data_IF_028370653473
#
_entry.id   IF_028370653473
#
_cell.length_a   1.000
_cell.length_b   1.000
_cell.length_c   1.000
_cell.angle_alpha   90.00
_cell.angle_beta   90.00
_cell.angle_gamma   90.00
#
_symmetry.space_group_name_H-M   'P 1'
#
loop_
_entity.id
_entity.type
_entity.pdbx_description
1 polymer ?
#
# COMPACT_ATOMS: atom_id res chain seq x y z
N UNK A 1 -39.60 33.20 -3.49
CA UNK A 1 -40.08 32.04 -4.41
C UNK A 1 -41.51 31.99 -4.27
N UNK A 2 -42.42 32.45 -5.26
CA UNK A 2 -43.91 31.73 -4.81
C UNK A 2 -44.11 30.34 -4.93
N UNK A 3 -44.24 29.83 -3.62
CA UNK A 3 -44.64 28.61 -3.01
C UNK A 3 -45.98 28.21 -3.66
N UNK A 4 -46.73 28.51 -4.84
CA UNK A 4 -48.00 28.19 -5.46
C UNK A 4 -47.98 27.16 -6.28
N UNK A 5 -48.07 25.76 -5.85
CA UNK A 5 -48.58 24.95 -6.73
C UNK A 5 -48.89 25.11 -8.36
N UNK A 6 -47.90 24.74 -8.55
CA UNK A 6 -48.09 24.80 -10.72
C UNK A 6 -48.89 23.29 -10.82
N UNK A 7 -50.15 23.17 -11.47
CA UNK A 7 -50.66 22.42 -12.47
C UNK A 7 -50.01 22.08 -13.52
N UNK A 8 -49.49 20.81 -13.74
CA UNK A 8 -48.89 20.07 -14.73
C UNK A 8 -49.51 19.36 -15.70
N UNK A 9 -49.30 19.30 -16.99
CA UNK A 9 -50.47 18.72 -17.61
C UNK A 9 -50.17 17.49 -17.71
N UNK A 10 -51.03 16.35 -18.02
CA UNK A 10 -50.62 14.90 -17.93
C UNK A 10 -48.91 14.33 -18.72
N UNK A 11 -49.02 14.88 -19.80
CA UNK A 11 -48.07 14.94 -20.57
C UNK A 11 -46.81 15.75 -20.11
N UNK A 12 -46.69 16.47 -19.29
CA UNK A 12 -45.62 17.45 -18.61
C UNK A 12 -44.94 16.55 -17.61
N UNK A 13 -46.00 15.69 -16.69
CA UNK A 13 -45.63 15.59 -15.41
C UNK A 13 -44.81 13.88 -15.95
N UNK A 14 -45.61 13.10 -16.51
CA UNK A 14 -44.57 12.36 -17.17
C UNK A 14 -43.44 12.03 -18.18
N UNK A 15 -43.22 13.03 -18.68
CA UNK A 15 -41.80 13.34 -19.54
C UNK A 15 -40.65 13.88 -18.06
N UNK A 16 -41.62 14.71 -17.03
CA UNK A 16 -40.46 14.67 -15.88
C UNK A 16 -40.50 13.73 -15.05
N UNK A 17 -41.36 12.81 -14.72
CA UNK A 17 -41.01 11.10 -13.90
C UNK A 17 -39.95 10.64 -15.02
N UNK A 18 -40.20 10.66 -16.24
CA UNK A 18 -39.36 9.57 -17.13
C UNK A 18 -37.91 9.90 -17.16
N UNK A 19 -37.70 11.28 -17.28
CA UNK A 19 -36.58 11.99 -17.46
C UNK A 19 -35.86 11.83 -15.97
N UNK A 20 -36.32 12.21 -14.92
CA UNK A 20 -35.98 11.49 -13.75
C UNK A 20 -35.37 10.04 -13.32
N UNK A 21 -36.47 9.00 -13.62
CA UNK A 21 -35.94 7.73 -13.85
C UNK A 21 -34.52 7.72 -15.02
N UNK A 22 -34.88 8.37 -15.98
CA UNK A 22 -33.76 8.12 -16.57
C UNK A 22 -32.68 8.47 -16.00
N UNK A 23 -32.65 9.71 -15.51
CA UNK A 23 -31.47 10.22 -14.42
C UNK A 23 -30.60 9.48 -13.38
N UNK A 24 -31.51 9.09 -12.85
CA UNK A 24 -31.63 8.04 -11.70
C UNK A 24 -31.03 6.80 -12.25
N UNK A 25 -31.79 6.02 -13.27
CA UNK A 25 -30.61 5.07 -13.53
C UNK A 25 -29.24 5.17 -14.46
N UNK A 26 -28.80 6.28 -14.65
CA UNK A 26 -27.25 6.75 -15.40
C UNK A 26 -27.24 7.08 -14.25
N UNK A 27 -27.28 7.54 -13.12
CA UNK A 27 -26.44 8.02 -11.77
C UNK A 27 -25.83 6.47 -11.02
N UNK A 28 -26.79 5.90 -11.04
CA UNK A 28 -26.79 4.12 -10.61
C UNK A 28 -25.59 3.97 -11.03
N UNK A 29 -25.66 3.62 -12.25
CA UNK A 29 -24.91 3.16 -12.96
C UNK A 29 -23.64 3.77 -13.19
N UNK A 30 -23.41 5.09 -12.89
CA UNK A 30 -22.61 5.55 -12.90
C UNK A 30 -21.41 5.22 -11.42
N UNK A 31 -21.98 5.45 -10.57
CA UNK A 31 -22.16 4.97 -9.06
C UNK A 31 -21.24 3.30 -8.97
N UNK A 32 -22.03 2.68 -9.95
CA UNK A 32 -21.31 1.26 -10.18
C UNK A 32 -20.08 0.96 -10.92
N UNK A 33 -19.92 1.67 -11.95
CA UNK A 33 -18.69 1.47 -12.35
C UNK A 33 -17.60 2.34 -11.84
N UNK A 34 -17.86 3.35 -11.10
CA UNK A 34 -16.89 3.91 -9.98
C UNK A 34 -16.85 2.96 -8.99
N UNK A 35 -17.18 2.29 -8.41
CA UNK A 35 -17.39 1.31 -7.19
C UNK A 35 -16.54 0.01 -7.75
N UNK A 36 -16.28 -0.28 -8.86
CA UNK A 36 -15.82 -1.55 -9.10
C UNK A 36 -14.39 -1.08 -9.82
N UNK A 37 -14.17 0.12 -10.23
CA UNK A 37 -12.79 1.07 -10.65
C UNK A 37 -12.22 1.00 -9.06
N UNK A 38 -12.55 1.24 -8.28
CA UNK A 38 -11.74 1.73 -6.42
C UNK A 38 -12.10 0.28 -5.94
N UNK A 39 -12.59 -0.41 -6.49
CA UNK A 39 -12.58 -1.81 -5.62
C UNK A 39 -11.39 -2.77 -6.49
N UNK A 40 -11.37 -2.79 -7.97
CA UNK A 40 -10.23 -2.74 -8.63
C UNK A 40 -8.77 -2.49 -8.27
N UNK A 41 -8.75 -1.19 -8.06
CA UNK A 41 -7.52 -0.15 -7.45
C UNK A 41 -7.38 -0.63 -5.99
N UNK A 42 -8.16 -0.75 -5.24
CA UNK A 42 -7.89 -1.58 -3.73
C UNK A 42 -7.44 -3.04 -3.86
N UNK A 43 -7.61 -4.17 -4.40
CA UNK A 43 -7.43 -5.43 -4.65
C UNK A 43 -6.02 -5.10 -5.14
N UNK A 44 -5.17 -4.48 -6.37
CA UNK A 44 -4.54 -4.65 -7.00
C UNK A 44 -3.38 -3.86 -5.99
N UNK A 45 -3.52 -2.89 -5.37
CA UNK A 45 -2.80 -2.23 -4.07
C UNK A 45 -2.72 -3.45 -2.95
N UNK A 46 -3.81 -4.33 -2.21
CA UNK A 46 -3.48 -5.25 -1.32
C UNK A 46 -2.46 -6.15 -1.84
N UNK A 47 -2.82 -7.04 -3.38
CA UNK A 47 -1.52 -7.68 -3.59
C UNK A 47 -0.05 -7.03 -4.25
N UNK A 48 0.10 -5.91 -4.26
CA UNK A 48 1.45 -5.03 -4.05
C UNK A 48 1.79 -5.26 -2.69
N UNK A 49 1.44 -4.54 -2.00
CA UNK A 49 1.73 -4.74 -0.25
C UNK A 49 1.61 -5.84 0.38
N UNK A 50 1.26 -7.24 -0.22
CA UNK A 50 1.41 -8.34 -0.22
C UNK A 50 2.53 -9.20 -0.59
N UNK A 51 3.04 -8.92 -1.44
CA UNK A 51 4.05 -8.88 -2.33
C UNK A 51 5.18 -8.27 -1.80
N UNK A 52 5.04 -7.01 -1.27
CA UNK A 52 6.32 -6.46 -0.74
C UNK A 52 6.94 -6.77 0.37
N UNK A 53 5.57 -6.74 1.43
CA UNK A 53 5.81 -7.29 2.73
C UNK A 53 6.55 -8.70 2.61
N UNK A 54 6.16 -9.79 1.54
CA UNK A 54 7.33 -10.79 1.84
C UNK A 54 8.53 -10.52 0.98
N UNK A 55 8.73 -9.55 0.38
CA UNK A 55 10.41 -9.44 -0.41
C UNK A 55 10.84 -8.77 1.12
N UNK A 56 10.74 -7.57 1.53
CA UNK A 56 11.02 -7.14 2.79
C UNK A 56 11.62 -8.12 3.95
N UNK A 57 10.65 -9.22 4.31
CA UNK A 57 10.97 -10.19 5.21
C UNK A 57 11.77 -10.80 4.46
N UNK A 58 12.32 -11.45 3.09
CA UNK A 58 13.44 -12.28 2.35
C UNK A 58 14.74 -11.19 2.88
N UNK A 59 14.36 -10.26 2.61
CA UNK A 59 15.69 -9.16 2.28
C UNK A 59 16.18 -9.08 4.18
N UNK A 60 15.01 -8.87 4.75
CA UNK A 60 15.45 -8.71 6.38
C UNK A 60 16.22 -10.09 6.90
N UNK A 61 15.89 -11.41 6.49
CA UNK A 61 16.72 -12.61 6.92
C UNK A 61 18.12 -12.67 5.85
N UNK A 62 18.32 -11.96 4.81
CA UNK A 62 19.63 -11.97 4.61
C UNK A 62 20.92 -11.12 4.97
N UNK A 63 20.19 -10.13 5.56
CA UNK A 63 20.42 -9.34 6.33
C UNK A 63 21.08 -9.69 7.88
N UNK A 64 20.13 -10.42 8.24
CA UNK A 64 20.57 -11.37 9.42
C UNK A 64 21.41 -12.62 9.26
N UNK A 65 21.10 -13.40 8.51
CA UNK A 65 22.32 -14.24 7.82
C UNK A 65 23.40 -13.51 7.89
N UNK A 66 23.91 -11.92 7.10
CA UNK A 66 25.00 -11.60 6.76
C UNK A 66 25.61 -11.00 8.11
N UNK A 67 25.06 -10.19 8.75
CA UNK A 67 25.21 -10.00 10.35
C UNK A 67 26.07 -10.96 10.73
N UNK A 68 25.47 -12.06 10.95
CA UNK A 68 25.81 -13.24 11.88
C UNK A 68 27.47 -13.53 11.42
N UNK A 69 26.90 -13.41 9.99
CA UNK A 69 28.30 -13.89 9.60
C UNK A 69 29.79 -13.03 9.82
N UNK A 70 29.24 -12.27 9.73
CA UNK A 70 30.59 -11.00 10.21
C UNK A 70 30.96 -11.06 11.81
N UNK A 71 29.41 -10.98 12.26
CA UNK A 71 29.87 -10.95 13.77
C UNK A 71 30.81 -12.45 14.17
N UNK A 72 30.65 -13.66 13.66
CA UNK A 72 31.13 -14.57 13.93
C UNK A 72 32.80 -14.59 13.27
N UNK A 73 32.86 -14.12 12.04
CA UNK A 73 34.49 -13.30 11.49
C UNK A 73 34.92 -12.87 12.74
N UNK A 74 34.37 -11.92 13.57
CA UNK A 74 35.15 -10.50 14.02
C UNK A 74 35.17 -11.83 15.40
N UNK A 75 34.28 -12.14 16.07
CA UNK A 75 34.87 -13.20 17.12
C UNK A 75 36.47 -13.76 16.49
N UNK A 76 35.86 -14.63 15.68
CA UNK A 76 36.99 -15.06 15.23
C UNK A 76 38.48 -14.84 15.01
N UNK A 77 38.60 -13.51 14.35
CA UNK A 77 39.17 -12.40 13.99
C UNK A 77 40.29 -12.17 15.60
N UNK A 78 39.52 -11.73 16.26
CA UNK A 78 39.81 -11.54 17.65
C UNK A 78 40.59 -12.50 18.48
N UNK A 79 40.27 -13.93 18.81
CA UNK A 79 40.82 -14.66 18.93
C UNK A 79 42.23 -15.29 18.75
N UNK A 80 41.94 -15.07 16.57
CA UNK A 80 43.30 -14.95 16.35
C UNK A 80 44.64 -13.94 16.11
N UNK A 81 43.97 -13.07 16.84
CA UNK A 81 44.72 -11.66 17.51
C UNK A 81 45.15 -11.98 18.94
N UNK A 82 44.59 -13.01 19.76
CA UNK A 82 45.16 -13.25 21.22
C UNK A 82 45.93 -14.41 20.81
N UNK A 83 46.20 -15.26 19.59
CA UNK A 83 46.95 -16.58 19.59
C UNK A 83 47.95 -15.84 18.65
N UNK A 84 47.68 -14.35 18.21
CA UNK A 84 49.27 -14.14 17.53
C UNK A 84 48.85 -14.96 16.06
N UNK A 85 48.29 -15.26 15.69
CA UNK A 85 47.84 -15.87 13.89
C UNK A 85 47.88 -14.90 12.90
N UNK A 86 48.31 -15.05 11.90
CA UNK A 86 47.58 -14.19 11.15
C UNK A 86 46.20 -14.74 10.10
N UNK A 87 44.98 -13.31 10.33
CA UNK A 87 43.75 -13.77 9.46
C UNK A 87 43.95 -14.02 8.62
N UNK A 88 44.03 -15.23 7.41
CA UNK A 88 43.83 -15.49 6.31
C UNK A 88 42.25 -15.41 5.54
N UNK A 89 41.50 -15.32 6.19
CA UNK A 89 39.89 -15.47 5.53
C UNK A 89 39.46 -13.71 4.93
N UNK A 90 38.64 -14.15 3.98
CA UNK A 90 38.08 -12.81 3.22
C UNK A 90 36.73 -12.05 4.20
N UNK A 91 36.63 -10.93 4.22
CA UNK A 91 35.22 -10.40 4.82
C UNK A 91 34.01 -11.24 3.90
N UNK A 92 33.15 -11.54 4.52
CA UNK A 92 31.86 -12.00 4.19
C UNK A 92 31.67 -10.85 3.67
N UNK A 93 30.47 -11.10 2.43
CA UNK A 93 30.21 -9.94 1.82
C UNK A 93 28.28 -10.02 1.35
N UNK A 94 27.54 -9.32 1.90
CA UNK A 94 26.61 -9.19 1.93
C UNK A 94 26.02 -9.32 0.35
N UNK A 95 25.23 -10.33 -0.25
CA UNK A 95 24.55 -10.37 -1.78
C UNK A 95 23.95 -8.98 -1.93
N UNK A 96 23.15 -9.38 -3.55
CA UNK A 96 22.36 -7.96 -3.79
C UNK A 96 21.11 -8.31 -3.11
N UNK A 97 20.68 -7.26 -2.92
CA UNK A 97 19.10 -7.43 -2.17
C UNK A 97 18.00 -7.52 -2.99
N UNK A 98 16.56 -8.08 -2.94
CA UNK A 98 15.31 -8.07 -3.82
C UNK A 98 15.40 -6.51 -4.06
N UNK A 99 15.11 -5.95 -5.21
CA UNK A 99 14.54 -4.82 -5.64
C UNK A 99 13.13 -4.84 -5.39
N UNK A 100 12.82 -3.36 -5.21
CA UNK A 100 11.44 -2.80 -4.59
C UNK A 100 10.50 -3.35 -5.60
N UNK A 101 9.13 -4.26 -5.89
CA UNK A 101 8.40 -4.25 -6.64
C UNK A 101 7.67 -2.99 -7.07
N UNK A 102 7.70 -2.83 -8.77
CA UNK A 102 6.58 -1.32 -9.12
C UNK A 102 5.56 -1.57 -8.78
N UNK A 103 5.15 0.02 -8.33
CA UNK A 103 3.68 -0.02 -7.59
C UNK A 103 3.01 0.06 -8.85
N UNK A 104 1.75 -0.42 -8.63
CA UNK A 104 0.76 -0.09 -9.62
C UNK A 104 0.65 1.12 -9.67
N UNK A 105 0.73 1.69 -11.15
CA UNK A 105 0.81 2.94 -11.40
C UNK A 105 -0.87 3.17 -12.04
N UNK A 106 -1.42 4.22 -11.45
CA UNK A 106 -2.81 4.08 -11.90
C UNK A 106 -3.00 5.73 -12.30
N UNK A 107 -3.56 6.06 -13.62
CA UNK A 107 -3.41 7.64 -14.17
C UNK A 107 -4.51 8.36 -13.36
N UNK A 108 -3.87 9.93 -13.00
CA UNK A 108 -4.05 10.16 -11.88
C UNK A 108 -5.61 10.80 -12.04
N UNK A 109 -6.45 10.56 -11.24
CA UNK A 109 -8.16 11.13 -10.76
C UNK A 109 -8.14 10.95 -8.80
N UNK A 110 -7.76 12.28 -8.70
CA UNK A 110 -7.74 12.89 -7.50
C UNK A 110 -7.65 11.77 -6.68
N UNK A 111 -6.45 11.54 -5.58
CA UNK A 111 -6.58 10.82 -4.30
C UNK A 111 -7.40 11.87 -2.79
N UNK A 112 -8.18 11.00 -2.54
CA UNK A 112 -8.89 11.87 -1.27
C UNK A 112 -8.53 10.57 -0.22
N UNK A 113 -7.74 9.80 0.34
CA UNK A 113 -7.75 9.02 1.37
C UNK A 113 -6.44 9.53 2.61
N UNK A 114 -6.82 10.15 2.90
CA UNK A 114 -5.88 10.14 4.52
C UNK A 114 -5.40 9.64 5.01
N UNK A 115 -3.75 9.50 5.01
CA UNK A 115 -3.29 8.44 5.54
C UNK A 115 -3.16 8.41 7.58
N UNK A 116 -4.08 8.00 7.88
CA UNK A 116 -3.84 8.38 9.49
C UNK A 116 -2.87 7.42 10.22
N UNK A 117 -1.71 8.58 10.34
CA UNK A 117 -0.80 8.20 10.83
C UNK A 117 -0.52 8.20 12.67
N UNK A 118 -1.47 7.83 13.54
CA UNK A 118 -1.27 8.67 14.59
C UNK A 118 -0.30 7.67 15.16
N UNK A 119 1.42 7.85 15.40
CA UNK A 119 1.96 6.98 16.10
C UNK A 119 2.21 8.42 17.26
N UNK A 120 1.53 8.31 18.52
CA UNK A 120 2.24 8.69 19.90
C UNK A 120 1.80 7.51 21.03
N UNK A 121 2.26 7.60 21.94
CA UNK A 121 3.88 7.52 22.44
C UNK A 121 3.92 6.39 23.56
N UNK A 122 4.68 5.74 23.87
CA UNK A 122 4.85 5.07 24.63
C UNK A 122 5.44 5.82 25.63
N UNK A 123 5.55 5.33 27.27
CA UNK A 123 6.62 5.45 28.15
C UNK A 123 6.16 4.70 29.65
N UNK A 124 6.14 4.09 30.14
CA UNK A 124 6.67 3.62 31.37
C UNK A 124 5.81 3.64 32.97
N UNK A 125 5.35 2.04 33.16
CA UNK A 125 4.73 2.42 34.47
C UNK A 125 6.00 2.20 35.09
N UNK A 126 6.32 2.93 36.77
CA UNK A 126 7.20 2.59 38.01
C UNK A 126 6.28 2.77 38.99
#
# INVERSE_FOLDING_TARGET
MDGMPRLLTGDEFYNQVSEHQRAAEEEAAAKEVHQIEREGRAAAMAVWKEAEAARLKRNEERRATYKEEVRLREEERDCAKLEKCRPRWTKPKQGKLELPIPKPTLDDVEDNDIDGNDSDGGSSEV
#
